data_IF_268852083195
#
_entry.id   IF_268852083195
#
_cell.length_a   1.000
_cell.length_b   1.000
_cell.length_c   1.000
_cell.angle_alpha   90.00
_cell.angle_beta   90.00
_cell.angle_gamma   90.00
#
_symmetry.space_group_name_H-M   'P 1'
#
loop_
_entity.id
_entity.type
_entity.pdbx_description
1 polymer ?
#
# COMPACT_ATOMS: atom_id res chain seq x y z
N UNK A 1 1.44 -41.30 -50.60
CA UNK A 1 1.04 -40.97 -49.19
C UNK A 1 2.20 -41.62 -48.05
N UNK A 2 2.94 -42.20 -47.83
CA UNK A 2 3.90 -42.32 -46.50
C UNK A 2 4.51 -41.44 -46.40
N UNK A 3 5.40 -40.52 -46.90
CA UNK A 3 6.12 -39.18 -47.34
C UNK A 3 5.44 -38.26 -46.84
N UNK A 4 4.37 -38.14 -47.19
CA UNK A 4 3.18 -36.89 -46.32
C UNK A 4 3.24 -36.82 -45.04
N UNK A 5 2.53 -38.21 -44.65
CA UNK A 5 2.70 -38.62 -43.21
C UNK A 5 3.75 -38.45 -42.39
N UNK A 6 5.51 -38.56 -43.15
CA UNK A 6 6.57 -38.69 -42.68
C UNK A 6 6.92 -37.03 -42.34
N UNK A 7 6.54 -36.26 -43.27
CA UNK A 7 6.82 -34.56 -43.24
C UNK A 7 6.18 -34.54 -42.09
N UNK A 8 4.82 -34.79 -41.95
CA UNK A 8 4.09 -34.26 -41.11
C UNK A 8 4.55 -34.45 -39.46
N UNK A 9 4.94 -35.91 -39.49
CA UNK A 9 5.31 -36.18 -38.16
C UNK A 9 6.71 -35.28 -37.79
N UNK A 10 7.60 -35.43 -38.95
CA UNK A 10 8.54 -34.56 -38.45
C UNK A 10 8.44 -32.90 -38.38
N UNK A 11 7.44 -32.76 -38.62
CA UNK A 11 7.49 -31.03 -38.85
C UNK A 11 6.28 -30.71 -37.45
N UNK A 12 5.51 -31.93 -37.05
CA UNK A 12 5.32 -31.49 -35.37
C UNK A 12 6.36 -31.87 -34.60
N UNK A 13 7.18 -32.83 -34.66
CA UNK A 13 8.37 -32.99 -33.46
C UNK A 13 9.47 -31.91 -33.86
N UNK A 14 9.42 -31.44 -34.70
CA UNK A 14 10.24 -29.93 -34.77
C UNK A 14 9.80 -29.01 -34.45
N UNK A 15 8.24 -28.68 -34.07
CA UNK A 15 7.40 -27.55 -33.48
C UNK A 15 7.19 -27.93 -32.15
N UNK A 16 7.60 -29.27 -31.76
CA UNK A 16 7.66 -29.47 -30.33
C UNK A 16 9.05 -29.45 -29.69
N UNK A 17 9.96 -30.02 -30.14
CA UNK A 17 11.25 -30.10 -29.81
C UNK A 17 12.25 -28.86 -30.34
N UNK A 18 11.70 -27.66 -31.29
CA UNK A 18 12.61 -26.95 -31.51
C UNK A 18 12.94 -26.13 -30.51
N UNK A 19 14.54 -26.14 -30.22
CA UNK A 19 15.16 -25.21 -29.29
C UNK A 19 14.69 -23.53 -29.14
N UNK A 20 14.55 -23.03 -27.64
CA UNK A 20 13.58 -21.58 -27.84
C UNK A 20 12.43 -21.32 -27.97
N UNK A 21 11.60 -22.20 -28.80
CA UNK A 21 10.24 -21.43 -29.21
C UNK A 21 9.54 -22.55 -29.34
N UNK A 22 9.91 -23.88 -29.30
CA UNK A 22 9.10 -25.18 -29.44
C UNK A 22 8.37 -25.36 -28.17
N UNK A 23 7.17 -26.09 -28.26
CA UNK A 23 6.32 -26.28 -26.62
C UNK A 23 6.98 -27.12 -25.46
N UNK A 24 7.99 -27.56 -25.85
CA UNK A 24 8.59 -28.39 -24.82
C UNK A 24 9.73 -27.24 -23.87
N UNK A 25 10.46 -26.38 -24.74
CA UNK A 25 11.08 -25.23 -24.35
C UNK A 25 9.99 -23.92 -23.38
N UNK A 26 8.72 -23.99 -24.29
CA UNK A 26 8.32 -23.14 -23.34
C UNK A 26 7.63 -23.62 -22.21
N UNK A 27 7.25 -25.20 -22.40
CA UNK A 27 6.78 -25.60 -20.94
C UNK A 27 8.00 -26.17 -20.16
N UNK A 28 9.36 -26.12 -20.02
CA UNK A 28 10.45 -25.89 -19.37
C UNK A 28 10.51 -24.76 -19.02
N UNK A 29 10.52 -23.51 -19.78
CA UNK A 29 10.55 -22.53 -19.13
C UNK A 29 9.53 -21.36 -18.10
N UNK A 30 8.24 -22.12 -18.24
CA UNK A 30 7.12 -22.02 -17.37
C UNK A 30 7.54 -23.06 -16.25
N UNK A 31 7.49 -24.21 -15.99
CA UNK A 31 8.22 -24.65 -14.89
C UNK A 31 9.42 -24.26 -14.09
N UNK A 32 10.49 -23.52 -14.94
CA UNK A 32 11.94 -23.03 -14.31
C UNK A 32 10.85 -21.94 -13.51
N UNK A 33 10.41 -20.72 -14.36
CA UNK A 33 9.75 -19.61 -13.63
C UNK A 33 8.77 -19.61 -12.49
N UNK A 34 7.49 -21.05 -12.74
CA UNK A 34 7.66 -21.42 -11.80
C UNK A 34 7.98 -21.57 -10.43
N UNK A 35 8.81 -22.77 -10.48
CA UNK A 35 9.89 -22.91 -9.60
C UNK A 35 11.00 -21.57 -8.58
N UNK A 36 10.90 -20.42 -9.40
CA UNK A 36 11.55 -19.45 -9.11
C UNK A 36 10.97 -18.57 -7.94
N UNK A 37 9.59 -18.43 -8.68
CA UNK A 37 8.30 -17.25 -8.01
C UNK A 37 8.05 -18.18 -6.59
N UNK A 38 7.66 -19.82 -6.48
CA UNK A 38 7.84 -20.18 -5.58
C UNK A 38 8.78 -20.16 -4.42
N UNK A 39 9.88 -20.35 -4.91
CA UNK A 39 11.14 -19.63 -3.74
C UNK A 39 11.31 -18.17 -3.47
N UNK A 40 11.10 -17.41 -4.45
CA UNK A 40 11.09 -16.14 -4.18
C UNK A 40 10.15 -15.52 -3.08
N UNK A 41 8.69 -16.41 -3.13
CA UNK A 41 7.79 -16.25 -2.28
C UNK A 41 7.49 -17.13 -0.24
N UNK A 42 8.33 -17.96 -1.04
CA UNK A 42 8.95 -18.47 0.78
C UNK A 42 9.95 -17.66 1.08
N UNK A 43 11.14 -17.23 0.64
CA UNK A 43 12.27 -16.19 1.05
C UNK A 43 11.24 -14.94 1.67
N UNK A 44 10.14 -14.39 0.63
CA UNK A 44 8.96 -13.58 1.78
C UNK A 44 8.67 -14.21 2.93
N UNK A 45 8.12 -14.73 2.85
CA UNK A 45 7.35 -15.38 3.86
C UNK A 45 8.74 -15.58 5.17
N UNK A 46 9.31 -16.19 4.96
CA UNK A 46 10.37 -16.49 5.92
C UNK A 46 11.12 -15.40 6.62
N UNK A 47 11.54 -14.25 5.43
CA UNK A 47 12.06 -13.15 6.24
C UNK A 47 10.53 -12.33 7.15
N UNK A 48 9.60 -12.34 6.53
CA UNK A 48 8.69 -11.39 7.39
C UNK A 48 8.23 -12.35 8.98
N UNK A 49 8.49 -13.63 9.25
CA UNK A 49 8.39 -13.78 10.46
C UNK A 49 9.63 -13.86 11.06
N UNK A 50 11.29 -13.38 10.50
CA UNK A 50 12.25 -13.29 11.13
C UNK A 50 11.86 -11.09 11.73
N UNK A 51 11.59 -10.73 10.96
CA UNK A 51 10.97 -9.37 11.11
C UNK A 51 10.26 -9.15 12.56
N UNK A 52 8.97 -9.99 12.57
CA UNK A 52 8.08 -10.11 13.65
C UNK A 52 8.47 -10.73 14.62
N UNK A 53 9.99 -11.56 14.72
CA UNK A 53 9.97 -12.80 15.89
C UNK A 53 9.27 -13.79 15.83
N UNK A 54 8.89 -14.11 14.90
CA UNK A 54 8.05 -15.35 14.86
C UNK A 54 8.84 -16.41 13.99
N UNK A 55 8.99 -17.88 14.52
CA UNK A 55 10.01 -18.62 14.09
C UNK A 55 8.87 -19.45 12.72
N UNK A 56 9.40 -19.05 11.60
CA UNK A 56 8.73 -19.45 10.26
C UNK A 56 9.17 -21.40 10.57
N UNK A 57 7.82 -21.84 9.84
CA UNK A 57 7.71 -23.13 10.23
C UNK A 57 6.89 -23.98 8.47
N UNK A 58 7.48 -25.36 8.36
CA UNK A 58 6.97 -25.81 7.31
C UNK A 58 5.76 -25.38 6.85
N UNK A 59 4.54 -25.91 7.87
CA UNK A 59 3.53 -25.50 7.75
C UNK A 59 3.04 -24.02 7.13
N UNK A 60 3.74 -23.12 8.05
CA UNK A 60 3.69 -21.95 7.48
C UNK A 60 3.79 -21.70 6.02
N UNK A 61 4.81 -21.93 5.74
CA UNK A 61 5.40 -21.90 4.16
C UNK A 61 4.25 -22.76 3.02
N UNK A 62 3.84 -24.17 3.90
CA UNK A 62 3.09 -24.46 2.79
C UNK A 62 1.82 -23.59 2.74
N UNK A 63 1.25 -23.35 3.94
CA UNK A 63 0.24 -22.29 3.97
C UNK A 63 -0.07 -21.23 3.29
N UNK A 64 1.12 -20.26 3.25
CA UNK A 64 1.32 -19.28 2.56
C UNK A 64 1.69 -19.59 0.75
N UNK A 65 1.98 -20.53 0.56
CA UNK A 65 2.73 -21.01 -1.05
C UNK A 65 1.20 -21.95 -1.45
N UNK A 66 0.22 -21.89 -0.75
CA UNK A 66 -0.58 -22.87 -1.24
C UNK A 66 -0.29 -24.24 -1.65
N UNK A 67 0.49 -25.20 -1.27
CA UNK A 67 1.12 -26.26 -1.55
C UNK A 67 1.07 -27.10 -0.75
N UNK A 68 0.89 -28.51 -1.50
CA UNK A 68 1.18 -29.51 -0.32
C UNK A 68 2.45 -29.40 1.17
N UNK A 69 2.46 -30.21 1.92
CA UNK A 69 3.75 -30.21 2.71
C UNK A 69 4.62 -31.03 2.00
N UNK A 70 4.85 -32.15 1.37
CA UNK A 70 6.12 -32.84 0.40
C UNK A 70 6.80 -32.03 -0.26
N UNK A 71 5.51 -31.11 -1.16
CA UNK A 71 6.12 -30.27 -2.13
C UNK A 71 7.00 -29.20 -1.24
N UNK A 72 6.70 -28.29 -0.19
CA UNK A 72 7.22 -27.44 0.51
C UNK A 72 7.98 -28.15 1.06
N UNK A 73 8.45 -29.16 1.40
CA UNK A 73 9.83 -30.01 1.71
C UNK A 73 10.60 -30.26 0.88
N UNK A 74 10.11 -30.44 -0.65
CA UNK A 74 10.97 -30.64 -1.68
C UNK A 74 11.86 -28.98 -1.93
N UNK A 75 10.32 -27.81 -1.72
CA UNK A 75 11.10 -26.78 -2.25
C UNK A 75 12.57 -25.95 -1.19
N UNK A 76 12.38 -26.15 0.08
CA UNK A 76 13.09 -26.09 1.38
C UNK A 76 14.56 -26.56 1.50
N UNK A 77 14.52 -27.68 0.72
CA UNK A 77 15.58 -28.80 0.58
C UNK A 77 16.37 -28.19 -0.93
N UNK A 78 15.56 -27.56 -1.91
CA UNK A 78 16.41 -27.04 -2.82
C UNK A 78 16.69 -25.68 -2.32
N UNK A 79 16.01 -25.26 -1.86
CA UNK A 79 16.69 -23.87 -1.16
C UNK A 79 17.71 -23.63 -0.34
N UNK A 80 18.21 -25.01 0.75
CA UNK A 80 18.95 -24.95 1.39
C UNK A 80 20.37 -25.57 0.16
N UNK A 81 20.23 -26.73 -0.91
CA UNK A 81 21.13 -26.89 -1.46
C UNK A 81 21.73 -25.75 -2.52
N UNK A 82 20.84 -24.63 -2.72
CA UNK A 82 21.23 -23.41 -3.72
C UNK A 82 21.97 -22.29 -2.60
N UNK A 83 22.00 -22.54 -1.00
CA UNK A 83 22.56 -21.69 0.16
C UNK A 83 21.75 -20.60 0.22
N UNK A 84 20.71 -20.88 -0.41
CA UNK A 84 19.50 -19.50 0.25
C UNK A 84 19.04 -19.53 1.72
N UNK A 85 18.92 -20.67 2.31
CA UNK A 85 18.52 -20.52 3.80
C UNK A 85 19.38 -21.93 4.15
N UNK A 86 19.40 -21.84 5.79
CA UNK A 86 19.78 -22.62 6.87
C UNK A 86 19.13 -23.20 7.29
N UNK A 87 19.18 -24.47 8.39
CA UNK A 87 18.69 -24.95 9.37
C UNK A 87 19.39 -24.99 10.27
N UNK A 88 19.77 -24.12 11.64
CA UNK A 88 20.07 -24.12 12.82
C UNK A 88 19.54 -24.20 13.82
N UNK A 89 19.78 -25.03 14.41
CA UNK A 89 18.98 -25.80 15.81
C UNK A 89 17.76 -25.92 16.05
N UNK A 90 17.20 -26.60 15.08
CA UNK A 90 16.21 -27.23 13.70
C UNK A 90 15.06 -26.25 13.84
N UNK A 91 15.40 -24.20 13.83
CA UNK A 91 15.01 -23.73 12.64
C UNK A 91 15.72 -23.18 11.44
N UNK A 92 14.59 -22.82 10.52
CA UNK A 92 14.92 -22.47 9.13
C UNK A 92 15.32 -20.59 9.52
N UNK A 93 16.42 -20.50 8.79
CA UNK A 93 16.94 -18.96 9.13
C UNK A 93 17.48 -18.79 7.57
N UNK A 94 17.21 -17.37 7.42
CA UNK A 94 17.55 -17.09 5.44
C UNK A 94 19.19 -16.37 5.65
N UNK A 95 20.09 -17.00 4.38
CA UNK A 95 21.27 -16.94 4.37
C UNK A 95 21.39 -14.99 3.81
N UNK A 96 22.77 -15.07 3.81
CA UNK A 96 22.82 -13.47 3.44
C UNK A 96 22.10 -13.42 2.14
N UNK A 97 22.41 -14.49 1.05
CA UNK A 97 21.60 -14.48 -0.09
C UNK A 97 20.45 -14.51 -0.44
N UNK A 98 19.95 -15.16 0.32
CA UNK A 98 18.27 -15.54 0.83
C UNK A 98 17.86 -13.99 0.90
N UNK A 99 18.64 -13.56 2.38
CA UNK A 99 18.16 -12.44 2.52
C UNK A 99 18.01 -11.67 1.90
N UNK A 100 18.85 -11.53 1.03
CA UNK A 100 19.10 -9.86 -0.51
C UNK A 100 18.07 -10.65 -1.40
N UNK A 101 17.60 -11.56 -1.33
CA UNK A 101 16.72 -12.08 -2.57
C UNK A 101 15.41 -11.49 -1.96
N UNK A 102 14.73 -11.95 -0.35
CA UNK A 102 13.79 -11.86 0.31
C UNK A 102 13.37 -10.19 0.02
N UNK A 103 14.52 -9.44 0.29
CA UNK A 103 14.41 -7.96 0.19
C UNK A 103 14.36 -7.15 -1.25
N UNK A 104 14.58 -7.80 -2.54
CA UNK A 104 14.86 -7.20 -3.62
C UNK A 104 12.76 -7.41 -3.82
N UNK A 105 12.42 -8.44 -3.71
CA UNK A 105 11.18 -9.11 -3.85
C UNK A 105 10.15 -7.88 -2.99
N UNK A 106 10.58 -8.01 -2.04
CA UNK A 106 9.39 -7.02 -0.81
C UNK A 106 9.71 -6.16 -1.17
N UNK A 107 11.03 -5.08 -1.93
CA UNK A 107 11.26 -3.65 -2.14
C UNK A 107 10.06 -3.50 -4.36
N UNK A 108 10.35 -4.73 -4.75
CA UNK A 108 9.86 -4.56 -5.76
C UNK A 108 7.82 -4.62 -5.71
N UNK A 109 7.52 -5.38 -4.47
CA UNK A 109 6.24 -5.65 -4.52
C UNK A 109 6.15 -4.40 -4.06
N UNK A 110 6.55 -2.96 -2.83
CA UNK A 110 6.65 -2.21 -2.43
C UNK A 110 6.06 -1.49 -3.51
N UNK A 111 7.19 -1.14 -4.14
CA UNK A 111 7.12 0.02 -5.59
C UNK A 111 6.04 -0.51 -6.63
N UNK A 112 5.57 -1.53 -6.98
CA UNK A 112 4.22 -1.95 -7.45
C UNK A 112 3.47 -1.31 -6.84
N UNK A 113 3.13 -1.54 -5.66
CA UNK A 113 2.12 -0.94 -4.97
C UNK A 113 1.79 0.67 -4.79
N UNK A 114 3.09 1.00 -4.58
CA UNK A 114 3.23 2.53 -4.65
C UNK A 114 3.05 3.09 -6.11
N UNK A 115 3.15 2.67 -7.36
CA UNK A 115 3.00 3.00 -8.57
C UNK A 115 1.40 2.50 -8.93
N UNK A 116 1.21 1.23 -8.86
CA UNK A 116 -0.42 1.27 -9.07
C UNK A 116 -1.13 2.20 -8.24
N UNK A 117 -1.25 2.29 -7.07
CA UNK A 117 -1.98 3.46 -6.03
C UNK A 117 -1.73 4.79 -6.91
N UNK A 118 -1.12 4.72 -7.38
CA UNK A 118 -0.57 6.79 -7.49
C UNK A 118 -1.50 6.39 -9.13
N UNK A 119 -1.16 5.48 -10.16
CA UNK A 119 -1.41 5.58 -11.14
C UNK A 119 -2.77 5.58 -11.78
N UNK A 120 -3.53 4.14 -11.08
CA UNK A 120 -4.79 3.97 -11.89
C UNK A 120 -5.62 3.91 -11.19
N UNK A 121 -5.86 4.06 -9.92
CA UNK A 121 -7.33 4.36 -9.30
C UNK A 121 -7.64 3.01 -8.71
N UNK A 122 -6.81 2.26 -8.98
CA UNK A 122 -7.67 0.96 -9.01
C UNK A 122 -7.94 0.80 -7.21
N UNK A 123 -8.96 -0.07 -6.84
CA UNK A 123 -9.24 -0.46 -5.18
C UNK A 123 -7.92 -1.57 -4.84
N UNK A 124 -7.69 -1.23 -3.45
CA UNK A 124 -6.59 -1.78 -2.50
C UNK A 124 -6.57 -3.31 -3.22
N UNK A 125 -7.62 -4.12 -3.24
CA UNK A 125 -7.52 -5.52 -3.85
C UNK A 125 -6.62 -5.74 -5.04
N UNK A 126 -7.14 -4.97 -5.89
CA UNK A 126 -6.93 -4.82 -7.23
C UNK A 126 -5.26 -4.27 -7.52
N UNK A 127 -4.77 -3.60 -7.32
CA UNK A 127 -3.31 -3.40 -7.12
C UNK A 127 -2.12 -4.28 -6.12
N UNK A 128 -3.05 -4.74 -5.15
CA UNK A 128 -2.07 -5.74 -4.52
C UNK A 128 -1.89 -6.84 -5.41
N UNK A 129 -3.13 -7.76 -5.53
CA UNK A 129 -2.61 -8.60 -6.66
C UNK A 129 -2.37 -8.42 -8.54
N UNK A 130 -2.00 -7.24 -8.82
CA UNK A 130 -1.41 -6.91 -9.57
C UNK A 130 0.18 -6.53 -9.37
N UNK A 131 0.58 -6.07 -7.79
CA UNK A 131 1.73 -6.15 -7.64
C UNK A 131 2.43 -7.61 -7.19
N UNK A 132 1.99 -8.09 -6.42
CA UNK A 132 2.34 -9.73 -6.71
C UNK A 132 2.36 -10.57 -7.91
N UNK A 133 1.71 -10.06 -8.71
CA UNK A 133 2.23 -10.79 -10.24
C UNK A 133 3.49 -9.76 -10.83
N UNK A 134 3.64 -8.74 -10.89
CA UNK A 134 4.85 -8.42 -11.21
C UNK A 134 5.74 -7.76 -10.14
N UNK A 135 6.12 -8.26 -8.99
CA UNK A 135 7.11 -8.17 -8.39
C UNK A 135 8.68 -8.98 -8.75
N UNK A 136 8.16 -10.08 -9.39
CA UNK A 136 9.29 -11.18 -9.68
C UNK A 136 9.65 -10.92 -11.25
N UNK A 137 8.95 -9.58 -11.79
CA UNK A 137 9.44 -9.60 -13.12
C UNK A 137 11.19 -8.40 -13.40
N UNK A 138 11.16 -7.99 -12.01
CA UNK A 138 12.19 -6.43 -12.70
C UNK A 138 13.76 -7.23 -12.27
N UNK A 139 14.47 -6.83 -12.79
CA UNK A 139 15.88 -6.77 -12.49
C UNK A 139 16.12 -5.98 -11.27
N UNK A 140 17.33 -5.98 -10.49
CA UNK A 140 17.59 -4.55 -9.22
C UNK A 140 17.74 -3.50 -10.10
N UNK A 141 18.47 -3.30 -11.32
CA UNK A 141 18.56 -2.06 -12.37
C UNK A 141 17.42 -1.37 -12.24
N UNK A 142 16.35 -2.47 -13.02
CA UNK A 142 14.79 -1.78 -13.54
C UNK A 142 14.16 -1.23 -12.43
N UNK A 143 14.26 -2.30 -10.97
CA UNK A 143 13.43 -1.69 -10.09
C UNK A 143 14.04 -0.29 -9.19
N UNK A 144 15.56 -0.54 -9.36
CA UNK A 144 15.95 1.10 -9.57
C UNK A 144 15.52 2.66 -9.93
N UNK A 145 15.71 2.12 -11.38
CA UNK A 145 14.79 3.13 -12.86
C UNK A 145 13.14 3.19 -12.25
N UNK A 146 12.54 2.03 -11.67
CA UNK A 146 11.21 2.36 -11.48
C UNK A 146 11.08 3.19 -10.14
N UNK A 147 12.17 3.09 -8.93
CA UNK A 147 12.39 3.86 -7.94
C UNK A 147 12.48 4.98 -7.86
N UNK A 148 13.31 5.36 -8.83
CA UNK A 148 13.78 7.16 -9.28
C UNK A 148 12.52 7.31 -10.03
N UNK A 149 12.04 6.69 -11.09
CA UNK A 149 10.88 7.23 -11.79
C UNK A 149 9.62 7.48 -10.70
N UNK A 150 9.45 6.88 -9.12
CA UNK A 150 8.46 7.37 -8.37
C UNK A 150 8.73 8.15 -7.33
N UNK A 151 10.13 9.22 -7.97
CA UNK A 151 10.67 10.09 -6.99
C UNK A 151 11.43 9.50 -5.39
N UNK A 152 11.73 8.35 -5.98
CA UNK A 152 12.45 7.34 -4.61
C UNK A 152 11.45 7.17 -3.21
N UNK A 153 10.05 6.96 -3.25
CA UNK A 153 9.85 6.71 -1.85
C UNK A 153 10.28 6.12 -0.93
N UNK A 154 9.71 6.82 0.36
CA UNK A 154 10.38 5.48 1.26
C UNK A 154 9.63 4.63 2.01
N UNK A 155 7.93 4.75 1.43
CA UNK A 155 7.71 3.89 1.99
C UNK A 155 6.42 3.48 0.69
N UNK A 156 5.77 2.52 1.19
CA UNK A 156 4.16 2.13 0.13
C UNK A 156 3.24 2.63 0.93
N UNK A 157 2.03 2.64 0.17
CA UNK A 157 0.75 3.02 0.51
C UNK A 157 -0.09 2.74 1.88
N UNK A 158 0.63 1.60 2.59
CA UNK A 158 0.39 1.01 3.39
C UNK A 158 1.03 1.52 4.70
N UNK A 159 1.97 2.22 4.58
CA UNK A 159 3.11 3.17 5.37
C UNK A 159 4.54 2.19 6.16
N UNK A 160 4.89 1.07 5.24
CA UNK A 160 5.94 0.35 5.47
C UNK A 160 6.87 0.78 4.68
N UNK A 161 8.28 0.55 5.20
CA UNK A 161 9.23 0.97 4.67
C UNK A 161 10.20 0.60 3.56
N UNK A 162 9.61 0.96 2.27
CA UNK A 162 10.44 0.55 1.25
C UNK A 162 11.88 0.06 1.13
N UNK A 163 12.36 -1.57 1.20
CA UNK A 163 13.94 -1.86 1.72
C UNK A 163 14.57 -0.89 0.51
N UNK A 164 16.12 -0.39 0.82
CA UNK A 164 17.00 0.01 -0.50
C UNK A 164 17.84 -1.16 -1.16
N UNK A 165 18.32 -0.44 -2.31
CA UNK A 165 19.01 -1.11 -3.44
C UNK A 165 19.82 -2.14 -2.32
N UNK A 166 20.86 -1.26 -1.24
CA UNK A 166 21.55 -2.16 -0.99
C UNK A 166 20.51 -3.38 0.26
N UNK A 167 19.78 -3.28 0.31
CA UNK A 167 18.75 -4.42 1.52
C UNK A 167 18.62 -3.48 2.89
N UNK A 168 18.76 -2.56 2.85
CA UNK A 168 18.80 -1.71 4.32
C UNK A 168 17.31 -1.71 4.70
N UNK A 169 16.45 -2.10 6.15
CA UNK A 169 14.87 -1.76 6.08
C UNK A 169 14.91 -1.11 7.15
N UNK A 170 14.43 0.36 7.01
CA UNK A 170 13.93 0.73 8.10
C UNK A 170 13.17 0.47 9.05
N UNK A 171 12.39 0.78 10.36
CA UNK A 171 11.33 0.64 10.82
C UNK A 171 10.50 1.63 10.15
N UNK A 172 8.61 1.33 10.08
CA UNK A 172 8.00 2.37 9.96
C UNK A 172 7.57 3.32 11.30
N UNK A 173 8.56 2.80 12.92
CA UNK A 173 8.66 4.09 13.61
C UNK A 173 7.58 3.93 14.76
N UNK A 174 6.68 2.90 14.55
CA UNK A 174 4.59 3.24 15.19
C UNK A 174 5.40 2.28 15.89
N UNK A 175 3.65 2.11 16.97
CA UNK A 175 3.53 0.79 17.80
C UNK A 175 2.04 0.92 17.70
N UNK A 176 1.47 -0.31 18.17
CA UNK A 176 0.14 -0.24 17.79
C UNK A 176 -0.68 0.97 19.17
N UNK A 177 -1.93 1.23 18.24
CA UNK A 177 -2.80 2.52 18.70
C UNK A 177 -3.24 2.03 20.20
N UNK A 178 -3.33 0.52 20.73
CA UNK A 178 -3.93 -0.35 21.84
C UNK A 178 -2.66 0.67 22.77
N UNK A 179 -1.53 0.39 22.33
CA UNK A 179 -0.19 0.67 23.45
C UNK A 179 0.06 2.07 23.38
N UNK A 180 -0.13 2.76 22.62
CA UNK A 180 -0.57 4.51 23.41
C UNK A 180 -1.17 5.08 24.53
N UNK A 181 -0.88 6.25 25.21
CA UNK A 181 -1.55 6.80 26.10
C UNK A 181 -2.84 7.73 25.85
N UNK A 182 -4.14 8.14 26.33
CA UNK A 182 -4.90 8.34 26.03
C UNK A 182 -4.66 10.00 25.99
N UNK A 183 -5.56 10.76 25.24
CA UNK A 183 -5.67 12.28 24.88
C UNK A 183 -4.35 12.70 24.31
N UNK A 184 -3.52 12.07 23.45
CA UNK A 184 -2.02 12.69 23.05
C UNK A 184 -2.51 12.56 21.43
N UNK A 185 -2.08 13.57 20.92
CA UNK A 185 -2.28 13.42 19.67
C UNK A 185 -1.40 12.78 18.51
N UNK A 186 -1.82 11.40 18.06
CA UNK A 186 -1.12 10.74 17.54
C UNK A 186 -1.12 10.95 15.99
N UNK A 187 -0.24 10.35 14.88
CA UNK A 187 -0.17 10.25 14.09
C UNK A 187 -0.11 8.64 13.26
N UNK A 188 -0.85 7.77 12.41
CA UNK A 188 -0.94 6.90 12.28
C UNK A 188 0.19 6.47 11.08
N UNK A 189 1.09 6.16 11.11
CA UNK A 189 2.19 5.60 10.30
C UNK A 189 2.31 4.39 9.67
N UNK A 190 1.30 3.42 9.75
CA UNK A 190 1.72 2.07 9.27
C UNK A 190 -0.01 1.39 9.69
N UNK A 191 -0.73 1.13 8.78
CA UNK A 191 -1.92 -0.06 8.74
C UNK A 191 -1.60 -1.61 8.41
N UNK A 192 -1.64 -2.67 8.94
CA UNK A 192 -1.54 -3.65 8.78
C UNK A 192 -2.52 -4.56 7.66
N UNK A 193 -2.08 -4.65 6.83
CA UNK A 193 -2.59 -5.27 5.12
C UNK A 193 -3.06 -6.81 5.67
N UNK A 194 -2.35 -7.40 6.43
CA UNK A 194 -2.90 -8.56 6.58
C UNK A 194 -3.78 -8.58 7.57
N UNK A 195 -4.79 -9.70 7.71
CA UNK A 195 -5.64 -9.95 7.12
C UNK A 195 -6.45 -8.97 6.48
N UNK A 196 -6.89 -9.34 4.83
CA UNK A 196 -7.56 -8.06 4.23
C UNK A 196 -8.71 -7.86 4.77
N UNK A 197 -9.43 -8.58 5.22
CA UNK A 197 -10.87 -7.99 5.66
C UNK A 197 -10.94 -7.20 7.02
N UNK A 198 -9.54 -7.66 7.46
CA UNK A 198 -9.12 -5.72 9.19
C UNK A 198 -8.86 -4.75 8.01
N UNK A 199 -8.03 -4.92 6.99
CA UNK A 199 -7.77 -3.34 6.09
C UNK A 199 -8.68 -3.08 5.42
N UNK A 200 -9.69 -4.22 4.97
CA UNK A 200 -10.67 -3.59 3.98
C UNK A 200 -11.61 -2.49 5.32
N UNK A 201 -12.09 -3.01 6.93
CA UNK A 201 -12.61 -2.05 7.44
C UNK A 201 -12.04 -0.98 7.68
N UNK A 202 -10.36 -1.55 8.32
CA UNK A 202 -9.72 0.23 8.33
C UNK A 202 -9.89 1.30 7.24
N UNK A 203 -9.85 0.71 6.21
CA UNK A 203 -10.02 1.72 4.38
C UNK A 203 -10.98 2.39 4.65
N UNK A 204 -12.47 1.55 4.89
CA UNK A 204 -13.99 1.90 5.07
C UNK A 204 -13.96 3.22 6.25
N UNK A 205 -13.46 2.78 6.63
CA UNK A 205 -13.43 3.90 8.35
C UNK A 205 -12.92 4.97 7.95
N UNK A 206 -12.22 4.77 6.31
CA UNK A 206 -11.58 6.05 5.91
C UNK A 206 -9.96 6.29 6.44
N UNK A 207 -9.23 5.23 7.55
CA UNK A 207 -7.97 5.77 7.73
C UNK A 207 -6.75 5.50 7.12
N UNK A 208 -5.76 6.01 7.40
CA UNK A 208 -4.50 6.10 6.14
C UNK A 208 -3.52 6.59 6.84
N UNK A 209 -2.42 6.10 6.22
CA UNK A 209 -0.66 6.42 6.82
C UNK A 209 -0.87 7.87 6.63
N UNK A 210 -0.46 8.57 7.55
CA UNK A 210 -0.17 10.28 7.75
C UNK A 210 -1.54 10.55 8.64
N UNK A 211 -2.47 10.12 8.35
CA UNK A 211 -3.59 10.59 9.63
C UNK A 211 -3.34 11.35 10.71
N UNK A 212 -3.98 12.25 11.43
CA UNK A 212 -3.71 12.00 12.85
C UNK A 212 -5.15 11.84 13.50
N UNK A 213 -5.01 11.04 14.80
CA UNK A 213 -5.70 10.78 15.65
C UNK A 213 -5.31 11.27 17.38
N UNK A 214 -6.58 10.67 17.96
CA UNK A 214 -6.92 11.09 19.43
C UNK A 214 -7.22 10.10 19.88
N UNK A 215 -6.51 8.96 21.07
CA UNK A 215 -6.75 8.14 21.63
C UNK A 215 -7.96 8.49 22.56
N UNK A 216 -9.32 8.21 22.69
CA UNK A 216 -10.17 8.80 23.64
C UNK A 216 -10.07 7.57 24.60
N UNK A 217 -10.56 6.20 24.37
CA UNK A 217 -10.83 5.19 25.38
C UNK A 217 -9.83 3.79 24.81
N UNK A 218 -9.32 3.38 25.56
CA UNK A 218 -8.64 1.61 25.16
C UNK A 218 -9.25 0.70 26.12
N UNK A 219 -10.27 0.27 25.68
CA UNK A 219 -11.02 -1.26 26.98
C UNK A 219 -10.79 -2.15 26.41
N UNK A 220 -10.95 -3.22 27.42
CA UNK A 220 -11.08 -4.50 26.63
C UNK A 220 -12.31 -5.12 25.59
N UNK A 221 -13.11 -4.36 25.36
CA UNK A 221 -14.14 -4.50 24.44
C UNK A 221 -14.18 -3.89 23.51
N UNK A 222 -13.62 -1.73 23.37
CA UNK A 222 -13.54 -1.26 22.27
C UNK A 222 -12.64 -0.07 22.79
N UNK A 223 -11.80 0.57 21.28
CA UNK A 223 -10.79 1.40 21.75
C UNK A 223 -11.35 2.56 20.59
N UNK A 224 -11.74 3.69 21.19
CA UNK A 224 -12.57 4.32 20.35
C UNK A 224 -11.54 6.31 20.35
N UNK A 225 -11.55 6.42 19.37
CA UNK A 225 -10.61 7.80 19.07
C UNK A 225 -10.98 8.69 18.30
N UNK A 226 -10.65 10.06 18.28
CA UNK A 226 -11.29 10.85 16.99
C UNK A 226 -10.16 11.20 15.73
N UNK A 227 -10.90 10.92 14.71
CA UNK A 227 -10.01 10.79 13.75
C UNK A 227 -10.79 11.25 12.28
N UNK A 228 -10.18 12.66 11.35
CA UNK A 228 -10.80 13.33 10.56
C UNK A 228 -12.15 14.22 10.82
N UNK A 229 -12.35 14.57 12.16
CA UNK A 229 -13.57 15.02 12.10
C UNK A 229 -14.76 14.10 12.65
N UNK A 230 -14.37 12.80 12.80
CA UNK A 230 -15.34 11.68 13.19
C UNK A 230 -14.90 11.09 14.49
N UNK A 231 -15.57 10.57 15.37
CA UNK A 231 -15.39 9.18 16.07
C UNK A 231 -15.32 8.11 15.23
N UNK A 232 -14.58 7.17 15.98
CA UNK A 232 -14.22 5.79 15.51
C UNK A 232 -14.59 4.91 16.44
N UNK A 233 -15.02 3.83 16.37
CA UNK A 233 -15.26 2.72 17.54
C UNK A 233 -14.80 1.35 16.86
N UNK A 234 -13.60 1.08 17.09
CA UNK A 234 -13.07 -0.57 16.76
C UNK A 234 -12.92 -1.57 17.76
N UNK A 235 -13.05 -3.14 17.46
CA UNK A 235 -12.18 -3.78 18.79
C UNK A 235 -11.46 -3.77 19.18
N UNK A 236 -10.50 -4.02 19.79
CA UNK A 236 -8.93 -4.02 20.35
C UNK A 236 -8.19 -4.67 19.24
N UNK A 237 -8.48 -5.62 18.51
CA UNK A 237 -7.84 -6.63 17.93
C UNK A 237 -7.76 -5.74 16.21
N UNK A 238 -8.74 -5.03 15.93
CA UNK A 238 -8.87 -4.92 14.84
C UNK A 238 -7.64 -3.22 15.14
N UNK A 239 -7.98 -2.54 16.00
CA UNK A 239 -7.03 -0.93 16.36
C UNK A 239 -5.47 -1.47 16.56
N UNK A 240 -5.55 -3.08 17.13
CA UNK A 240 -3.62 -3.19 17.33
C UNK A 240 -3.37 -3.19 15.62
N UNK A 241 -4.47 -3.41 14.26
CA UNK A 241 -3.39 -3.73 13.04
C UNK A 241 -3.16 -1.40 12.53
N UNK A 242 -3.28 -0.88 13.59
CA UNK A 242 -3.37 0.83 13.75
C UNK A 242 -1.61 0.75 14.34
N UNK A 243 -0.76 1.06 13.85
CA UNK A 243 0.69 1.55 13.90
C UNK A 243 0.78 3.05 14.02
N UNK A 244 0.76 3.82 15.40
CA UNK A 244 0.83 5.27 15.37
C UNK A 244 1.87 5.47 16.12
N UNK A 245 2.28 6.86 16.03
CA UNK A 245 3.64 7.46 16.52
C UNK A 245 2.94 8.79 16.77
N UNK A 246 3.70 9.56 17.88
CA UNK A 246 3.12 10.93 18.63
C UNK A 246 3.71 11.70 17.91
N UNK A 247 2.91 12.84 17.30
CA UNK A 247 2.48 13.12 16.41
C UNK A 247 3.44 14.78 16.67
N UNK A 248 4.39 15.11 15.60
CA UNK A 248 5.20 16.40 16.34
C UNK A 248 4.80 17.82 16.13
N UNK A 249 5.12 18.52 17.46
CA UNK A 249 5.15 19.82 18.21
C UNK A 249 4.36 20.34 16.97
N UNK A 250 5.41 20.57 16.06
CA UNK A 250 5.33 21.97 14.83
C UNK A 250 4.27 21.58 14.09
N UNK A 251 3.64 20.51 14.23
CA UNK A 251 2.50 20.10 13.32
C UNK A 251 1.05 20.51 14.05
N UNK A 252 0.86 20.69 15.49
CA UNK A 252 0.30 20.62 16.39
C UNK A 252 -1.29 21.73 15.83
N UNK A 253 -0.78 22.76 15.43
CA UNK A 253 -1.52 23.98 14.87
C UNK A 253 -1.91 24.03 13.47
N UNK A 254 -1.96 22.95 12.51
CA UNK A 254 -2.86 21.96 11.41
C UNK A 254 -4.33 21.82 11.52
N UNK A 255 -4.53 21.48 13.06
CA UNK A 255 -5.83 20.91 13.19
C UNK A 255 -6.91 21.58 13.97
N UNK A 256 -6.52 22.95 14.67
CA UNK A 256 -7.36 23.37 15.89
C UNK A 256 -8.29 24.56 14.72
N UNK A 257 -7.95 25.13 13.84
CA UNK A 257 -8.78 25.68 12.77
C UNK A 257 -8.74 25.03 11.41
N UNK A 258 -9.02 24.33 11.31
CA UNK A 258 -9.72 23.39 9.51
C UNK A 258 -11.04 22.64 9.72
N UNK A 259 -11.15 22.75 8.86
CA UNK A 259 -12.68 21.89 8.62
C UNK A 259 -12.68 20.98 7.21
N UNK A 260 -13.90 20.47 6.80
CA UNK A 260 -14.06 19.60 5.91
C UNK A 260 -14.55 20.94 4.68
N UNK A 261 -14.42 20.67 3.42
CA UNK A 261 -14.78 21.89 2.04
C UNK A 261 -16.26 21.70 2.34
N UNK A 262 -17.24 20.22 2.81
CA UNK A 262 -19.01 19.74 2.55
C UNK A 262 -19.43 20.49 3.85
N UNK A 263 -18.17 21.18 4.89
CA UNK A 263 -18.90 21.97 6.03
C UNK A 263 -18.85 23.50 5.66
N UNK A 264 -18.77 23.94 4.36
CA UNK A 264 -18.30 25.10 4.23
C UNK A 264 -20.35 25.77 3.52
N UNK A 265 -20.83 25.92 4.47
CA UNK A 265 -22.08 27.13 3.99
C UNK A 265 -22.11 27.65 2.95
N UNK A 266 -22.94 27.51 1.52
CA UNK A 266 -23.67 27.98 0.36
C UNK A 266 -23.64 29.55 0.59
N UNK A 267 -22.58 30.71 0.16
CA UNK A 267 -22.41 31.47 0.70
C UNK A 267 -20.96 31.89 1.19
N UNK A 268 -20.61 30.98 1.65
CA UNK A 268 -19.36 30.99 2.54
C UNK A 268 -18.13 31.38 1.75
N UNK A 269 -16.68 31.85 2.11
CA UNK A 269 -15.83 31.18 1.37
C UNK A 269 -14.92 30.96 2.24
N UNK A 270 -13.73 29.84 1.67
CA UNK A 270 -12.67 29.01 2.74
C UNK A 270 -11.94 29.77 2.09
N UNK A 271 -10.72 28.78 2.74
CA UNK A 271 -9.43 29.14 2.38
C UNK A 271 -8.78 27.44 2.25
N UNK A 272 -8.19 26.71 0.91
CA UNK A 272 -7.76 25.19 0.98
C UNK A 272 -6.44 25.49 1.77
N UNK A 273 -6.45 24.31 3.39
CA UNK A 273 -5.49 24.56 4.10
C UNK A 273 -4.75 23.20 3.20
N UNK A 274 -5.34 21.92 2.48
CA UNK A 274 -3.79 20.71 2.37
C UNK A 274 -5.50 20.45 1.51
N UNK A 275 -4.96 19.18 1.00
CA UNK A 275 -5.77 18.07 0.27
C UNK A 275 -5.43 17.05 0.97
N UNK A 276 -6.38 16.30 1.21
CA UNK A 276 -6.52 14.98 2.51
C UNK A 276 -5.27 13.91 1.19
N UNK A 277 -4.59 13.54 2.35
CA UNK A 277 -3.40 12.15 2.08
C UNK A 277 -3.78 10.94 1.52
N UNK A 278 -5.75 10.94 1.81
CA UNK A 278 -6.70 10.03 0.99
C UNK A 278 -6.60 10.37 -0.63
N UNK A 279 -6.59 11.44 -1.04
CA UNK A 279 -6.61 11.70 -2.23
C UNK A 279 -5.51 11.66 -3.21
N UNK A 280 -4.98 10.32 -3.70
CA UNK A 280 -3.92 10.11 -4.33
C UNK A 280 -4.21 9.46 -6.44
N UNK A 281 -2.98 9.44 -6.62
CA UNK A 281 -3.19 9.24 -8.29
C UNK A 281 -4.36 10.81 -9.08
N UNK A 282 -5.37 9.69 -9.79
CA UNK A 282 -5.81 10.99 -10.92
C UNK A 282 -6.87 12.13 -10.45
N UNK A 283 -7.65 11.36 -9.05
CA UNK A 283 -8.12 12.65 -8.77
C UNK A 283 -7.63 13.52 -8.08
N UNK A 284 -6.47 13.31 -7.05
CA UNK A 284 -5.65 13.94 -6.57
C UNK A 284 -4.78 15.25 -7.79
N UNK A 285 -4.06 14.32 -9.05
CA UNK A 285 -3.78 15.65 -10.37
C UNK A 285 -5.19 16.23 -10.60
N UNK A 286 -6.01 15.67 -10.54
CA UNK A 286 -7.54 16.79 -11.05
C UNK A 286 -7.63 17.73 -10.08
N UNK A 287 -7.65 17.61 -8.87
CA UNK A 287 -7.87 19.18 -7.97
C UNK A 287 -6.77 19.68 -8.33
N UNK A 288 -5.15 19.67 -8.26
CA UNK A 288 -4.56 20.76 -8.27
C UNK A 288 -4.84 21.13 -9.93
N UNK A 289 -5.24 20.52 -10.65
CA UNK A 289 -5.39 20.54 -12.19
C UNK A 289 -6.26 21.95 -12.48
N UNK A 290 -7.58 21.67 -11.38
CA UNK A 290 -8.61 22.29 -11.08
C UNK A 290 -8.42 23.48 -10.19
N UNK A 291 -7.34 23.70 -9.60
CA UNK A 291 -6.53 24.73 -8.51
C UNK A 291 -6.56 24.49 -7.70
N UNK A 292 -7.23 23.50 -7.10
CA UNK A 292 -7.30 23.39 -5.59
C UNK A 292 -5.97 22.94 -4.75
N UNK A 293 -5.77 24.04 -4.27
CA UNK A 293 -4.18 23.71 -4.16
C UNK A 293 -3.98 24.51 -2.52
N UNK A 294 -2.85 24.64 -1.58
CA UNK A 294 -3.15 25.25 -0.52
C UNK A 294 -2.87 26.61 -0.43
N UNK A 295 -4.03 27.42 -0.27
CA UNK A 295 -4.09 28.65 0.12
C UNK A 295 -4.93 29.23 -1.03
N UNK A 296 -5.56 28.38 -1.90
CA UNK A 296 -6.68 29.01 -2.58
C UNK A 296 -7.83 29.62 -1.85
N UNK A 297 -8.51 30.07 -2.58
CA UNK A 297 -9.88 30.68 -2.03
C UNK A 297 -11.33 29.90 -3.04
N UNK A 298 -11.60 29.26 -1.77
CA UNK A 298 -12.79 28.40 -2.37
C UNK A 298 -13.88 29.10 -1.77
N UNK A 299 -15.36 29.48 -2.71
CA UNK A 299 -16.87 29.87 -2.56
C UNK A 299 -17.80 28.44 -2.62
N UNK A 300 -18.39 27.99 -1.85
CA UNK A 300 -19.47 27.36 -1.94
C UNK A 300 -20.41 28.17 -2.79
N UNK A 301 -20.59 28.09 -3.67
CA UNK A 301 -21.83 28.84 -4.97
C UNK A 301 -23.17 28.48 -4.19
N UNK A 302 -24.00 26.91 -4.67
CA UNK A 302 -24.84 26.22 -4.38
C UNK A 302 -24.57 24.95 -4.10
N UNK A 303 -25.63 24.42 -3.75
CA UNK A 303 -25.92 22.93 -3.24
C UNK A 303 -27.25 22.30 -4.02
N UNK A 304 -26.77 21.54 -4.76
CA UNK A 304 -28.00 20.68 -5.64
C UNK A 304 -28.88 20.52 -4.74
N UNK A 305 -30.41 20.70 -4.97
CA UNK A 305 -31.60 20.00 -4.80
C UNK A 305 -31.38 18.49 -3.81
N UNK A 306 -30.65 17.89 -4.03
CA UNK A 306 -30.63 16.38 -3.90
C UNK A 306 -29.59 16.57 -1.98
N UNK A 307 -28.76 18.17 -2.12
CA UNK A 307 -27.61 17.55 -1.01
C UNK A 307 -26.53 17.09 -1.88
N UNK A 308 -25.90 16.67 -2.66
CA UNK A 308 -25.26 16.62 -3.43
C UNK A 308 -25.22 16.61 -5.48
N UNK A 309 -24.40 16.87 -5.72
CA UNK A 309 -23.10 17.91 -5.66
C UNK A 309 -22.98 19.10 -5.13
N UNK A 310 -21.95 19.91 -4.20
CA UNK A 310 -21.87 20.93 -4.19
C UNK A 310 -21.21 21.98 -5.26
N UNK A 311 -21.80 22.91 -5.85
CA UNK A 311 -20.86 23.81 -7.08
C UNK A 311 -20.01 24.36 -5.64
N UNK A 312 -18.89 24.77 -6.45
CA UNK A 312 -17.07 25.65 -5.70
C UNK A 312 -17.06 26.92 -6.54
N UNK A 313 -17.12 27.52 -6.37
CA UNK A 313 -15.97 28.96 -7.49
C UNK A 313 -14.77 28.64 -6.76
N UNK A 314 -13.88 28.40 -7.90
CA UNK A 314 -12.38 27.74 -7.75
C UNK A 314 -11.57 28.79 -8.80
N UNK A 315 -10.84 29.41 -8.39
CA UNK A 315 -10.24 30.51 -9.52
C UNK A 315 -10.49 30.89 -10.53
N UNK A 316 -12.41 31.68 -9.98
CA UNK A 316 -12.71 32.28 -11.23
C UNK A 316 -13.62 31.15 -12.19
N UNK A 317 -13.60 29.69 -12.02
CA UNK A 317 -14.77 28.73 -12.85
C UNK A 317 -15.51 28.01 -11.77
N UNK A 318 -16.65 27.69 -11.61
CA UNK A 318 -17.50 27.07 -10.85
C UNK A 318 -17.65 25.63 -11.65
N UNK A 319 -17.30 24.69 -10.21
CA UNK A 319 -16.84 23.51 -9.95
C UNK A 319 -17.77 22.63 -9.02
N UNK A 320 -18.62 21.72 -9.98
CA UNK A 320 -19.45 20.48 -8.91
C UNK A 320 -18.31 19.57 -8.30
N UNK A 321 -18.41 19.61 -6.93
CA UNK A 321 -17.84 18.23 -6.35
C UNK A 321 -18.99 17.49 -5.79
N UNK A 322 -19.09 16.03 -5.73
CA UNK A 322 -19.38 15.31 -4.75
C UNK A 322 -19.04 15.35 -3.42
N UNK A 323 -19.73 14.94 -2.33
CA UNK A 323 -19.36 15.22 -1.31
C UNK A 323 -18.56 13.81 -0.65
N UNK A 324 -18.04 12.65 -1.24
CA UNK A 324 -16.74 12.03 -1.08
C UNK A 324 -15.46 12.98 -1.62
N UNK A 325 -15.48 13.71 -2.83
CA UNK A 325 -14.23 14.41 -3.69
C UNK A 325 -14.17 15.67 -2.38
N UNK A 326 -15.30 16.52 -1.94
CA UNK A 326 -15.20 17.65 -0.86
C UNK A 326 -14.73 17.12 0.68
N UNK A 327 -14.77 15.87 1.25
CA UNK A 327 -14.75 15.52 2.25
C UNK A 327 -13.03 15.00 2.37
N UNK A 328 -12.40 15.22 0.94
CA UNK A 328 -11.21 14.94 0.94
C UNK A 328 -10.30 16.89 1.09
N UNK A 329 -10.94 17.66 1.34
CA UNK A 329 -10.66 18.75 0.98
C UNK A 329 -10.34 19.84 2.25
N UNK A 330 -9.51 19.74 3.41
CA UNK A 330 -9.56 20.67 4.45
C UNK A 330 -9.31 22.25 3.99
N UNK A 331 -10.27 23.06 4.90
CA UNK A 331 -10.15 24.62 4.67
C UNK A 331 -10.36 25.09 5.81
N UNK A 332 -9.79 26.45 5.83
CA UNK A 332 -9.54 27.75 6.86
C UNK A 332 -10.94 28.28 6.82
N UNK A 333 -11.38 29.29 8.01
CA UNK A 333 -12.39 30.59 7.56
C UNK A 333 -10.99 31.34 6.52
N UNK A 334 -11.67 31.90 6.00
CA UNK A 334 -11.15 33.41 5.74
C UNK A 334 -10.78 34.60 6.18
N UNK A 335 -10.07 34.81 7.72
CA UNK A 335 -9.64 35.58 8.17
C UNK A 335 -9.83 37.04 6.94
N UNK A 336 -11.22 37.95 7.60
CA UNK A 336 -11.67 39.19 7.27
C UNK A 336 -10.20 39.99 7.95
N UNK A 337 -9.18 40.39 7.24
CA UNK A 337 -8.10 41.74 7.48
C UNK A 337 -8.87 42.91 7.76
N UNK A 338 -8.96 43.22 8.75
CA UNK A 338 -9.96 44.37 9.01
C UNK A 338 -8.92 45.41 8.00
N UNK A 339 -9.79 46.13 7.34
CA UNK A 339 -9.17 47.12 6.13
C UNK A 339 -9.09 48.34 7.49
N UNK A 340 -7.53 48.75 7.95
CA UNK A 340 -7.18 50.15 8.50
C UNK A 340 -7.49 51.07 7.41
N UNK A 341 -8.40 51.38 8.03
CA UNK A 341 -8.87 52.77 7.66
C UNK A 341 -7.67 53.82 7.40
#
# INVERSE_FOLDING_TARGET
>A
MPFLVTALIVMVALLIGWPEVGLLARWQRVQHLAGRVMQEDALKYIHKCEMKGDLPTLEGVAGTLHIARNETAVLLDKMQQSDLLVMRDGQMQLTPDGRKTALHIIRAHRLWEHHLAQETGYAETEWHGQADRREHELSPEELSDLAARLGNPTHDPHGDPIPTAEGEVGQHGGRPLTEQPLDKALQIVHLEDEPDTVYAQLVAEGLYPGMRLRLIENGAQRVRFWANGDEHMLAPIIASNISVRTAPPETAHLHEDVRLLTEVVVGETAVVAQISPLCRGAERRRFMDLGILPGTVIKAEMRSPSGDPTAYRIRGAVIALRKEQSNMIYVKQKELVAAHA
#
